data_IF_494211100255
#
_entry.id   IF_494211100255
#
_cell.length_a   1.000
_cell.length_b   1.000
_cell.length_c   1.000
_cell.angle_alpha   90.00
_cell.angle_beta   90.00
_cell.angle_gamma   90.00
#
_symmetry.space_group_name_H-M   'P 1'
#
loop_
_entity.id
_entity.type
_entity.pdbx_description
1 polymer ?
#
# COMPACT_ATOMS: atom_id res chain seq x y z
N UNK A 1 18.08 -0.96 -18.78
CA UNK A 1 17.50 0.48 -18.59
C UNK A 1 17.68 0.67 -17.15
N UNK A 2 18.05 2.10 -16.64
CA UNK A 2 17.71 2.10 -14.93
C UNK A 2 16.54 2.47 -14.52
N UNK A 3 16.24 1.46 -13.39
CA UNK A 3 15.30 1.68 -13.02
C UNK A 3 14.83 3.14 -12.00
N UNK A 4 13.82 3.87 -12.33
CA UNK A 4 13.49 5.20 -11.39
C UNK A 4 12.99 4.03 -10.50
N UNK A 5 13.05 3.89 -9.03
CA UNK A 5 12.24 3.21 -7.97
C UNK A 5 11.71 4.47 -7.09
N UNK A 6 10.38 5.04 -7.64
CA UNK A 6 9.47 5.86 -6.68
C UNK A 6 8.71 5.59 -5.50
N UNK A 7 8.58 5.38 -4.79
CA UNK A 7 8.10 4.82 -3.21
C UNK A 7 6.76 6.10 -2.86
N UNK A 8 5.55 5.89 -3.01
CA UNK A 8 4.34 6.90 -2.94
C UNK A 8 3.90 6.18 -2.06
N UNK A 9 3.78 6.94 -0.20
CA UNK A 9 2.86 6.22 0.65
C UNK A 9 1.99 7.49 1.14
N UNK A 10 0.98 6.70 2.06
CA UNK A 10 0.52 8.38 2.87
C UNK A 10 0.83 7.71 4.52
N UNK A 11 0.87 8.93 5.46
CA UNK A 11 1.15 8.43 6.43
C UNK A 11 0.14 9.61 7.33
N UNK A 12 -0.44 9.30 8.57
CA UNK A 12 -0.65 10.19 9.31
C UNK A 12 -0.07 10.89 10.57
N UNK A 13 -0.17 12.23 10.85
CA UNK A 13 0.49 12.85 12.03
C UNK A 13 -1.07 13.42 12.83
N UNK A 14 -0.78 13.71 14.17
CA UNK A 14 -1.73 13.96 14.79
C UNK A 14 -0.93 15.29 16.40
N UNK A 15 -2.30 15.85 15.97
CA UNK A 15 -1.62 17.52 17.13
C UNK A 15 -1.17 17.08 18.56
N UNK A 16 -1.80 16.20 18.90
CA UNK A 16 -1.37 16.02 20.44
C UNK A 16 -0.40 14.75 20.71
N UNK A 17 0.55 14.32 19.37
CA UNK A 17 1.48 13.32 19.13
C UNK A 17 2.72 13.55 19.82
N UNK A 18 2.93 14.75 20.95
CA UNK A 18 3.89 15.19 21.99
C UNK A 18 4.34 13.83 22.66
N UNK A 19 5.72 14.08 23.22
CA UNK A 19 6.31 13.01 24.26
C UNK A 19 5.42 12.65 25.31
N UNK A 20 5.62 11.39 25.02
CA UNK A 20 4.92 10.50 26.36
C UNK A 20 5.52 10.52 27.44
N UNK A 21 6.30 10.55 27.85
CA UNK A 21 7.54 10.47 28.74
C UNK A 21 8.21 11.82 29.22
N UNK A 22 7.89 11.81 30.44
CA UNK A 22 8.48 13.71 30.50
C UNK A 22 8.90 13.80 32.31
N UNK A 23 9.94 14.14 32.65
CA UNK A 23 10.32 14.21 34.41
C UNK A 23 9.80 15.85 34.31
N UNK A 24 9.37 15.67 35.69
CA UNK A 24 8.97 17.27 37.08
C UNK A 24 9.15 16.94 37.96
N UNK A 25 9.19 18.54 38.69
CA UNK A 25 9.03 17.93 40.45
C UNK A 25 8.13 17.52 40.68
N UNK A 26 8.07 17.16 41.99
CA UNK A 26 6.96 16.30 43.06
C UNK A 26 5.86 17.21 42.85
N UNK A 27 5.83 18.54 42.80
CA UNK A 27 4.57 19.33 43.25
C UNK A 27 4.34 19.63 41.41
N UNK A 28 4.74 19.12 40.82
CA UNK A 28 4.23 19.66 39.16
C UNK A 28 3.48 18.32 38.52
N UNK A 29 2.13 19.05 37.67
CA UNK A 29 1.79 17.61 37.28
C UNK A 29 1.49 17.97 36.05
N UNK A 30 1.83 17.34 35.13
CA UNK A 30 2.06 17.91 33.79
C UNK A 30 0.89 16.81 33.36
N UNK A 31 -0.39 18.11 32.31
CA UNK A 31 -1.47 17.25 31.99
C UNK A 31 -1.22 17.27 30.68
N UNK A 32 -1.82 15.99 29.87
CA UNK A 32 -1.52 15.90 28.46
C UNK A 32 -2.73 15.85 27.92
N UNK A 33 -3.72 16.06 27.08
CA UNK A 33 -4.96 15.44 26.06
C UNK A 33 -4.26 14.31 25.78
N UNK A 34 -5.74 13.56 26.48
CA UNK A 34 -5.86 12.18 26.19
C UNK A 34 -5.74 11.60 24.47
N UNK A 35 -6.44 12.46 23.78
CA UNK A 35 -6.77 12.32 23.11
C UNK A 35 -6.11 12.71 21.59
N UNK A 36 -5.93 11.73 20.46
CA UNK A 36 -5.07 12.16 19.63
C UNK A 36 -5.11 13.61 18.57
N UNK A 37 -6.31 14.29 18.89
CA UNK A 37 -6.63 15.83 18.41
C UNK A 37 -6.81 15.59 17.23
N UNK A 38 -6.68 16.95 16.34
CA UNK A 38 -6.76 16.68 14.70
C UNK A 38 -5.42 16.19 14.17
N UNK A 39 -5.97 15.56 13.04
CA UNK A 39 -4.63 14.98 12.10
C UNK A 39 -4.77 15.28 10.77
N UNK A 40 -3.62 15.26 10.33
CA UNK A 40 -3.19 15.26 8.51
C UNK A 40 -2.56 13.89 8.39
N UNK A 41 -3.81 13.12 7.02
CA UNK A 41 -2.76 12.45 6.31
C UNK A 41 -2.07 13.10 5.20
N UNK A 42 -1.14 12.95 5.25
CA UNK A 42 -0.14 13.44 3.76
C UNK A 42 0.39 12.13 3.07
N UNK A 43 0.09 12.14 1.81
CA UNK A 43 1.16 11.40 0.71
C UNK A 43 1.91 11.89 0.45
N UNK A 44 3.29 11.44 -0.06
CA UNK A 44 4.39 11.88 -0.66
C UNK A 44 5.12 10.95 -1.45
N UNK A 45 5.98 11.29 -2.09
CA UNK A 45 6.47 10.55 -2.82
C UNK A 45 8.40 10.93 -2.45
N UNK A 46 8.84 9.86 -1.79
CA UNK A 46 10.51 10.46 -1.28
C UNK A 46 11.07 10.78 -2.18
N UNK A 47 12.01 11.55 -1.72
CA UNK A 47 13.01 12.93 -2.56
C UNK A 47 13.87 11.96 -3.05
N UNK A 48 13.42 12.49 -4.76
CA UNK A 48 14.43 12.21 -5.54
C UNK A 48 14.47 13.39 -6.41
N UNK A 49 13.61 14.47 -6.62
CA UNK A 49 13.02 15.20 -7.74
C UNK A 49 13.68 16.45 -7.26
N UNK A 50 14.27 17.36 -7.69
CA UNK A 50 14.74 18.69 -7.79
C UNK A 50 13.64 19.80 -6.68
N UNK A 51 14.72 20.23 -5.54
CA UNK A 51 14.37 21.13 -4.71
C UNK A 51 13.84 22.66 -5.03
N UNK A 52 13.88 22.41 -6.44
CA UNK A 52 13.18 23.66 -7.05
C UNK A 52 11.55 23.31 -7.75
N UNK A 53 11.58 22.48 -7.88
CA UNK A 53 10.16 22.21 -8.45
C UNK A 53 8.98 21.06 -7.63
N UNK A 54 7.74 21.75 -7.56
CA UNK A 54 6.91 20.71 -6.75
C UNK A 54 7.42 19.47 -5.77
N UNK A 55 6.78 19.92 -4.67
CA UNK A 55 7.01 18.52 -3.85
C UNK A 55 5.30 18.09 -4.16
N UNK A 56 5.58 16.69 -4.47
CA UNK A 56 4.42 15.61 -4.80
C UNK A 56 3.45 15.50 -3.52
N UNK A 57 4.02 15.89 -2.82
CA UNK A 57 3.23 15.52 -0.87
C UNK A 57 1.86 16.20 -1.37
N UNK A 58 1.16 15.79 -0.73
CA UNK A 58 -0.35 16.38 -0.72
C UNK A 58 -0.50 16.04 1.08
N UNK A 59 -1.67 17.03 1.66
CA UNK A 59 -1.64 17.53 3.05
C UNK A 59 -3.63 17.45 2.74
N UNK A 60 -3.66 16.47 3.52
CA UNK A 60 -5.16 15.82 3.92
C UNK A 60 -5.13 15.98 5.28
N UNK A 61 -6.62 16.79 5.82
CA UNK A 61 -6.90 16.90 7.12
C UNK A 61 -8.26 16.20 7.50
N UNK A 62 -7.68 15.01 7.65
CA UNK A 62 -8.83 14.06 8.30
C UNK A 62 -9.64 14.52 9.02
N UNK A 63 -11.48 13.49 9.26
CA UNK A 63 -12.25 13.77 9.95
C UNK A 63 -13.28 14.11 9.28
N UNK A 64 -14.10 13.42 9.91
CA UNK A 64 -16.25 13.44 9.36
C UNK A 64 -16.34 14.93 9.03
N UNK A 65 -15.76 16.24 9.77
CA UNK A 65 -16.35 17.73 9.95
C UNK A 65 -14.71 18.26 9.45
N UNK A 66 -13.91 17.68 8.49
CA UNK A 66 -12.84 18.25 7.85
C UNK A 66 -13.04 17.65 6.39
N UNK A 67 -12.12 17.24 5.95
CA UNK A 67 -11.88 16.89 4.60
C UNK A 67 -12.59 15.27 4.67
N UNK A 68 -12.78 14.87 5.31
CA UNK A 68 -13.57 13.53 5.16
C UNK A 68 -12.24 12.18 5.01
N UNK A 69 -12.32 11.01 5.04
CA UNK A 69 -11.03 10.09 4.97
C UNK A 69 -10.35 10.09 3.69
N UNK A 70 -9.23 9.82 3.88
CA UNK A 70 -8.27 9.52 2.64
C UNK A 70 -8.53 8.12 1.90
N UNK A 71 -9.13 8.18 0.91
CA UNK A 71 -9.16 6.73 -0.12
C UNK A 71 -8.76 6.76 -1.53
N UNK A 72 -9.03 5.19 -1.71
CA UNK A 72 -8.06 5.01 -2.86
C UNK A 72 -8.63 6.09 -4.00
N UNK A 73 -9.53 6.64 -4.01
CA UNK A 73 -10.21 7.58 -5.05
C UNK A 73 -8.72 8.93 -5.29
N UNK A 74 -8.57 9.18 -4.03
CA UNK A 74 -7.28 10.23 -3.53
C UNK A 74 -5.91 9.68 -4.25
N UNK A 75 -5.82 8.84 -3.69
CA UNK A 75 -4.65 8.00 -4.14
C UNK A 75 -4.33 7.86 -5.51
N UNK A 76 -5.81 7.22 -6.21
CA UNK A 76 -5.21 7.40 -7.60
C UNK A 76 -5.33 8.88 -8.50
N UNK A 77 -5.85 9.70 -7.92
CA UNK A 77 -5.96 11.23 -8.56
C UNK A 77 -4.59 11.47 -8.54
N UNK A 78 -3.96 11.35 -7.35
CA UNK A 78 -2.43 11.79 -6.41
C UNK A 78 -1.56 11.30 -7.45
N UNK A 79 -1.63 10.29 -7.60
CA UNK A 79 -0.42 9.19 -8.93
C UNK A 79 -0.54 9.48 -10.02
N UNK A 80 -2.07 9.53 -10.24
CA UNK A 80 -1.97 10.03 -11.90
C UNK A 80 -2.21 11.56 -12.43
N UNK A 81 -2.34 12.48 -11.54
CA UNK A 81 -2.61 13.74 -12.15
C UNK A 81 -1.27 14.55 -11.87
N UNK A 82 -0.69 13.98 -10.96
CA UNK A 82 0.65 14.74 -10.19
C UNK A 82 1.62 14.40 -10.04
N UNK A 83 1.63 12.57 -9.67
CA UNK A 83 3.20 11.93 -9.64
C UNK A 83 3.61 11.15 -11.00
N UNK A 84 2.80 10.93 -11.81
CA UNK A 84 2.78 10.43 -13.14
C UNK A 84 3.90 11.49 -14.12
N UNK A 85 2.99 13.18 -14.09
CA UNK A 85 3.35 13.68 -14.73
C UNK A 85 4.28 14.78 -14.25
N UNK A 86 4.80 14.54 -13.17
CA UNK A 86 6.13 14.88 -12.28
C UNK A 86 7.27 14.08 -13.06
N UNK A 87 6.71 12.61 -12.92
CA UNK A 87 8.31 11.70 -13.23
C UNK A 87 8.47 12.15 -14.56
N UNK A 88 7.57 12.35 -15.70
CA UNK A 88 7.43 12.29 -16.68
C UNK A 88 8.13 13.91 -17.12
N UNK A 89 8.33 14.81 -16.71
CA UNK A 89 8.88 16.14 -16.16
C UNK A 89 10.10 15.97 -15.93
N UNK A 90 10.61 14.91 -15.07
CA UNK A 90 12.07 14.81 -14.60
C UNK A 90 12.75 14.17 -15.15
N UNK A 91 12.37 12.90 -15.82
CA UNK A 91 12.76 11.32 -16.44
C UNK A 91 12.60 11.30 -18.00
N UNK A 92 13.16 11.35 -18.58
CA UNK A 92 13.15 11.20 -20.31
C UNK A 92 12.25 9.54 -20.23
N UNK A 93 11.14 9.38 -21.06
CA UNK A 93 10.80 8.16 -21.37
C UNK A 93 11.24 7.02 -21.61
N UNK A 94 12.31 7.24 -22.36
CA UNK A 94 13.52 6.49 -23.22
C UNK A 94 14.26 5.87 -22.05
N UNK A 95 14.55 6.41 -21.17
CA UNK A 95 15.59 6.19 -20.45
C UNK A 95 15.71 5.50 -19.33
N UNK A 96 14.00 5.09 -18.87
CA UNK A 96 14.02 5.18 -17.32
C UNK A 96 12.71 3.90 -17.42
N UNK A 97 12.49 2.99 -16.31
CA UNK A 97 11.00 2.64 -15.91
C UNK A 97 11.28 2.76 -14.90
N UNK A 98 9.73 3.15 -14.44
CA UNK A 98 9.26 3.46 -13.01
C UNK A 98 8.79 2.48 -12.55
N UNK A 99 8.95 2.01 -11.04
CA UNK A 99 8.31 1.41 -10.09
C UNK A 99 8.27 1.65 -9.23
N UNK A 100 6.44 1.66 -8.72
CA UNK A 100 5.85 2.13 -8.02
C UNK A 100 5.78 0.98 -6.73
N UNK A 101 6.26 1.28 -5.43
CA UNK A 101 6.18 0.43 -4.08
C UNK A 101 4.84 1.04 -3.27
N UNK A 102 3.93 0.08 -2.89
CA UNK A 102 2.95 0.51 -1.87
C UNK A 102 2.63 -0.38 -0.70
N UNK A 103 2.04 0.11 0.12
CA UNK A 103 2.33 -0.72 1.39
C UNK A 103 0.75 -1.57 1.19
N UNK A 104 0.69 -2.44 1.86
CA UNK A 104 -0.39 -3.17 2.17
C UNK A 104 -1.87 -2.72 3.13
N UNK A 105 -1.83 -1.05 2.92
CA UNK A 105 -3.17 -0.29 3.45
C UNK A 105 -4.41 -0.54 2.38
N UNK A 106 -5.46 -0.21 3.40
CA UNK A 106 -6.53 -0.99 3.06
C UNK A 106 -7.26 0.28 1.87
N UNK A 107 -6.42 1.37 1.93
CA UNK A 107 -6.82 2.18 0.71
C UNK A 107 -5.88 2.20 -0.52
N UNK A 108 -5.18 1.07 -0.55
CA UNK A 108 -4.80 0.73 -1.85
C UNK A 108 -5.40 -0.64 -1.77
N UNK A 109 -6.15 -2.04 -1.40
CA UNK A 109 -6.82 -2.57 -1.33
C UNK A 109 -7.97 -2.23 -2.34
N UNK A 110 -8.04 -1.49 -2.62
CA UNK A 110 -9.27 -1.12 -3.78
C UNK A 110 -8.88 -1.68 -5.50
N UNK A 111 -9.85 -2.53 -5.75
CA UNK A 111 -10.10 -2.91 -7.25
C UNK A 111 -10.73 -2.45 -7.73
N UNK A 112 -10.81 -2.44 -9.40
CA UNK A 112 -12.13 -1.96 -10.58
C UNK A 112 -12.77 -3.25 -9.90
N UNK A 113 -14.32 -2.57 -9.95
CA UNK A 113 -15.22 -3.53 -10.51
C UNK A 113 -15.13 -5.03 -10.96
N UNK A 114 -14.22 -5.06 -12.12
CA UNK A 114 -13.99 -6.27 -13.22
C UNK A 114 -12.23 -6.99 -12.74
N UNK A 115 -11.95 -6.55 -11.68
CA UNK A 115 -10.72 -6.83 -11.07
C UNK A 115 -10.28 -8.13 -10.33
N UNK A 116 -9.69 -9.28 -10.79
CA UNK A 116 -9.03 -10.16 -10.22
C UNK A 116 -9.13 -10.53 -9.03
N UNK A 117 -10.28 -10.70 -8.11
CA UNK A 117 -10.68 -10.72 -6.75
C UNK A 117 -10.95 -12.27 -6.10
N UNK A 118 -9.79 -12.95 -5.80
CA UNK A 118 -10.27 -14.36 -5.33
C UNK A 118 -11.23 -14.52 -4.30
N UNK A 119 -11.16 -13.27 -3.34
CA UNK A 119 -12.26 -13.11 -2.17
C UNK A 119 -13.63 -12.72 -3.03
N UNK A 120 -13.84 -12.42 -3.88
CA UNK A 120 -15.33 -12.15 -4.47
C UNK A 120 -15.17 -12.90 -5.59
N UNK A 121 -14.76 -14.23 -5.84
CA UNK A 121 -15.35 -15.13 -6.42
C UNK A 121 -15.91 -16.33 -5.55
N UNK A 122 -16.94 -17.17 -6.28
CA UNK A 122 -17.80 -18.65 -5.42
C UNK A 122 -17.01 -19.53 -5.50
N UNK A 123 -17.00 -20.89 -5.09
CA UNK A 123 -15.88 -21.91 -5.02
C UNK A 123 -16.56 -22.84 -6.69
N UNK A 124 -17.84 -22.72 -7.02
CA UNK A 124 -18.79 -23.14 -7.87
C UNK A 124 -18.78 -21.32 -8.65
N UNK A 125 -19.32 -22.37 -9.92
CA UNK A 125 -20.03 -21.25 -10.90
C UNK A 125 -21.19 -20.38 -10.62
N UNK A 126 -21.51 -19.26 -11.24
CA UNK A 126 -22.27 -18.71 -11.12
C UNK A 126 -22.46 -18.08 -9.60
N UNK A 127 -24.09 -18.04 -9.18
CA UNK A 127 -23.78 -16.99 -8.05
C UNK A 127 -23.77 -15.40 -8.10
N UNK A 128 -24.00 -15.28 -6.87
CA UNK A 128 -23.84 -13.27 -6.19
C UNK A 128 -21.89 -13.63 -6.54
N UNK A 129 -21.49 -13.25 -7.50
CA UNK A 129 -20.09 -13.52 -7.77
C UNK A 129 -19.88 -12.00 -8.80
N UNK A 130 -18.38 -11.31 -8.58
CA UNK A 130 -18.19 -9.96 -9.22
C UNK A 130 -18.05 -10.77 -10.59
N UNK A 131 -18.00 -10.04 -11.59
CA UNK A 131 -17.74 -9.99 -13.05
C UNK A 131 -16.52 -9.99 -13.29
N UNK A 132 -15.31 -10.88 -13.39
CA UNK A 132 -13.84 -10.22 -13.23
C UNK A 132 -13.51 -10.36 -15.04
N UNK A 133 -13.13 -9.48 -15.28
CA UNK A 133 -11.84 -9.59 -16.94
C UNK A 133 -11.34 -10.52 -16.81
N UNK A 134 -11.14 -10.96 -18.09
CA UNK A 134 -10.17 -12.47 -18.85
C UNK A 134 -8.91 -11.69 -18.39
N UNK A 135 -7.79 -12.40 -18.57
CA UNK A 135 -6.58 -12.61 -17.57
C UNK A 135 -5.10 -13.53 -18.49
N UNK A 136 -4.00 -13.29 -17.94
CA UNK A 136 -3.39 -14.38 -18.26
C UNK A 136 -2.40 -14.86 -17.18
N UNK A 137 -2.12 -15.78 -17.06
CA UNK A 137 -1.18 -16.88 -16.16
C UNK A 137 -0.08 -17.12 -16.24
N UNK A 138 0.90 -17.77 -15.49
CA UNK A 138 2.05 -18.25 -16.11
C UNK A 138 1.57 -19.91 -15.83
N UNK A 139 1.68 -20.67 -16.79
CA UNK A 139 1.63 -22.10 -16.07
C UNK A 139 2.78 -22.12 -15.74
N UNK A 140 3.16 -22.94 -14.62
CA UNK A 140 4.44 -23.16 -13.75
C UNK A 140 4.67 -24.75 -14.38
N UNK A 141 3.90 -25.25 -15.01
CA UNK A 141 4.24 -26.78 -15.72
C UNK A 141 5.56 -26.68 -16.59
N UNK A 142 4.85 -25.82 -17.70
CA UNK A 142 5.14 -25.08 -19.18
C UNK A 142 5.88 -24.49 -18.87
N UNK A 143 6.16 -23.20 -18.14
CA UNK A 143 6.82 -21.98 -18.38
C UNK A 143 6.30 -21.20 -18.68
N UNK A 144 4.95 -21.47 -19.74
CA UNK A 144 4.50 -20.16 -20.45
C UNK A 144 3.40 -19.51 -20.10
N UNK A 145 2.78 -18.21 -20.73
CA UNK A 145 1.36 -18.00 -20.21
C UNK A 145 0.38 -18.46 -21.19
N UNK A 146 -0.58 -18.42 -20.43
CA UNK A 146 -1.48 -18.75 -21.06
C UNK A 146 -2.97 -18.09 -20.83
N UNK A 147 -3.99 -17.48 -21.66
CA UNK A 147 -5.15 -17.01 -21.66
C UNK A 147 -5.84 -17.57 -20.68
N UNK A 148 -6.68 -16.90 -19.64
CA UNK A 148 -7.19 -17.03 -18.73
C UNK A 148 -8.87 -16.69 -18.74
N UNK A 149 -10.15 -17.06 -19.29
CA UNK A 149 -11.40 -16.67 -19.10
C UNK A 149 -11.97 -16.92 -18.07
N UNK A 150 -12.30 -15.58 -17.46
CA UNK A 150 -13.43 -15.81 -16.32
C UNK A 150 -14.93 -16.29 -16.56
N UNK A 151 -15.38 -16.46 -17.30
CA UNK A 151 -17.00 -16.50 -18.33
C UNK A 151 -16.43 -17.98 -18.98
N UNK A 152 -17.49 -18.95 -18.56
CA UNK A 152 -17.83 -19.87 -19.58
C UNK A 152 -18.02 -20.00 -20.68
N UNK A 153 -17.95 -20.12 -21.78
CA UNK A 153 -18.45 -20.02 -23.56
C UNK A 153 -19.85 -20.21 -23.70
N UNK A 154 -20.43 -19.64 -24.28
CA UNK A 154 -21.86 -19.87 -24.73
C UNK A 154 -22.68 -20.99 -24.86
N UNK A 155 -21.43 -21.63 -25.15
CA UNK A 155 -21.96 -23.42 -25.90
C UNK A 155 -21.15 -24.39 -24.80
N UNK A 156 -21.23 -24.14 -23.68
CA UNK A 156 -20.63 -24.79 -22.37
C UNK A 156 -21.84 -25.28 -21.87
N UNK A 157 -22.01 -26.59 -21.77
CA UNK A 157 -22.53 -27.75 -21.46
C UNK A 157 -23.72 -27.74 -20.50
N UNK A 158 -22.42 -27.20 -19.25
CA UNK A 158 -23.73 -27.13 -18.23
C UNK A 158 -23.56 -26.05 -17.50
N UNK A 159 -22.90 -24.83 -18.25
CA UNK A 159 -22.73 -23.36 -17.31
C UNK A 159 -22.67 -22.69 -18.54
N UNK A 160 -23.72 -22.75 -19.50
CA UNK A 160 -23.35 -21.30 -20.46
C UNK A 160 -23.27 -20.27 -20.24
N UNK A 161 -22.32 -19.39 -20.58
CA UNK A 161 -21.78 -17.77 -19.89
C UNK A 161 -22.42 -17.55 -18.73
N UNK A 162 -21.95 -18.93 -17.78
CA UNK A 162 -21.75 -18.07 -16.06
C UNK A 162 -20.28 -17.76 -15.55
N UNK A 163 -20.33 -17.10 -14.81
CA UNK A 163 -18.80 -16.98 -14.14
C UNK A 163 -18.20 -18.33 -13.59
N UNK A 164 -17.36 -18.59 -13.76
CA UNK A 164 -16.24 -19.32 -13.51
C UNK A 164 -15.93 -19.31 -11.96
N UNK A 165 -16.30 -20.42 -11.04
CA UNK A 165 -15.84 -20.70 -9.30
C UNK A 165 -14.27 -20.67 -9.05
N UNK A 166 -13.95 -20.29 -8.27
CA UNK A 166 -12.18 -20.88 -8.04
C UNK A 166 -12.04 -22.37 -8.28
N UNK A 167 -12.92 -23.23 -8.42
CA UNK A 167 -12.94 -24.71 -8.78
C UNK A 167 -12.03 -24.72 -9.97
N UNK A 168 -13.39 -24.35 -11.03
CA UNK A 168 -12.67 -24.28 -12.14
C UNK A 168 -11.14 -23.67 -12.67
N UNK A 169 -11.20 -22.16 -12.16
CA UNK A 169 -9.94 -21.49 -13.00
C UNK A 169 -8.67 -21.92 -11.80
N UNK A 170 -8.65 -22.50 -10.79
CA UNK A 170 -7.70 -23.36 -9.88
C UNK A 170 -7.27 -24.90 -10.63
N UNK A 171 -8.41 -25.44 -11.31
CA UNK A 171 -8.21 -26.66 -12.06
C UNK A 171 -7.41 -26.47 -13.61
N UNK A 172 -7.76 -25.27 -14.08
CA UNK A 172 -7.61 -24.87 -15.46
C UNK A 172 -5.90 -24.12 -15.23
N UNK A 173 -5.31 -23.96 -13.69
CA UNK A 173 -3.99 -23.82 -13.46
C UNK A 173 -3.17 -25.24 -13.15
N UNK A 174 -4.08 -25.96 -13.12
CA UNK A 174 -3.40 -27.58 -12.67
C UNK A 174 -3.38 -27.26 -10.95
N UNK A 175 -3.84 -26.08 -10.01
CA UNK A 175 -3.45 -26.09 -8.95
C UNK A 175 -4.38 -26.63 -7.98
N UNK A 176 -5.73 -26.91 -8.76
CA UNK A 176 -6.59 -27.90 -7.78
C UNK A 176 -6.57 -28.94 -7.07
N UNK A 177 -6.42 -28.92 -5.38
CA UNK A 177 -6.54 -29.97 -4.95
C UNK A 177 -7.71 -30.88 -4.23
N UNK A 178 -7.99 -31.85 -4.47
CA UNK A 178 -8.70 -32.94 -3.34
C UNK A 178 -9.08 -32.81 -2.37
N UNK A 179 -9.16 -31.28 -1.53
CA UNK A 179 -9.37 -31.23 -0.07
C UNK A 179 -9.16 -29.93 0.18
N UNK A 180 -8.69 -28.87 -0.77
CA UNK A 180 -9.06 -26.93 -0.72
C UNK A 180 -10.01 -27.23 -0.54
N UNK A 181 -10.25 -26.11 0.50
CA UNK A 181 -11.67 -25.51 0.99
C UNK A 181 -11.63 -23.79 0.86
N UNK A 182 -12.80 -23.05 0.41
CA UNK A 182 -13.12 -21.93 0.32
C UNK A 182 -12.56 -21.03 1.27
N UNK A 183 -12.58 -21.06 2.84
CA UNK A 183 -12.36 -20.73 3.89
C UNK A 183 -12.48 -22.08 5.10
N UNK A 184 -11.23 -21.66 5.82
CA UNK A 184 -10.80 -22.81 7.09
C UNK A 184 -11.62 -21.55 7.86
N UNK A 185 -12.11 -22.83 9.57
CA UNK A 185 -12.61 -21.70 10.30
C UNK A 185 -10.93 -21.36 11.37
N UNK A 186 -9.92 -21.80 10.95
CA UNK A 186 -8.98 -21.50 11.81
C UNK A 186 -7.99 -21.01 10.57
N UNK A 187 -7.42 -20.03 10.61
CA UNK A 187 -6.50 -19.07 9.69
C UNK A 187 -5.03 -20.34 9.89
N UNK A 188 -5.52 -21.37 9.34
CA UNK A 188 -4.02 -21.99 8.84
C UNK A 188 -3.59 -21.89 7.20
N UNK A 189 -2.09 -21.72 7.32
CA UNK A 189 -1.28 -21.28 5.91
C UNK A 189 -1.54 -22.48 4.93
N UNK A 190 -1.76 -23.51 5.58
CA UNK A 190 -1.53 -25.03 4.61
C UNK A 190 -2.74 -25.72 4.02
N UNK A 191 -4.09 -25.13 3.93
CA UNK A 191 -5.47 -25.55 3.98
C UNK A 191 -6.24 -24.62 3.11
N UNK A 192 -5.90 -23.14 3.46
CA UNK A 192 -6.93 -21.94 2.70
C UNK A 192 -6.33 -21.31 1.47
N UNK A 193 -7.01 -21.05 0.52
CA UNK A 193 -6.36 -20.43 -0.94
C UNK A 193 -6.09 -19.12 -0.61
N UNK A 194 -6.48 -18.52 0.64
CA UNK A 194 -6.47 -17.19 0.58
C UNK A 194 -4.85 -16.50 1.55
N UNK A 195 -4.44 -17.03 2.20
CA UNK A 195 -3.93 -16.28 3.01
C UNK A 195 -1.86 -16.64 2.43
N UNK A 196 -1.52 -16.70 1.73
CA UNK A 196 0.04 -17.10 1.12
C UNK A 196 0.40 -15.32 0.91
N UNK A 197 -0.13 -14.33 1.06
CA UNK A 197 0.92 -12.90 1.12
C UNK A 197 0.45 -12.11 2.00
N UNK A 198 1.32 -12.47 3.57
CA UNK A 198 1.21 -11.63 4.54
C UNK A 198 2.09 -10.35 4.24
N UNK A 199 1.98 -8.80 4.75
CA UNK A 199 2.57 -7.92 4.40
C UNK A 199 4.08 -7.80 6.16
N UNK A 200 5.00 -7.76 5.40
CA UNK A 200 6.18 -7.30 6.13
C UNK A 200 6.68 -5.62 6.18
N UNK A 201 6.24 -4.96 7.02
CA UNK A 201 6.20 -3.71 7.17
C UNK A 201 7.21 -3.38 6.79
N UNK A 202 8.80 -4.00 7.92
CA UNK A 202 9.86 -3.94 7.81
C UNK A 202 10.79 -4.12 6.47
N UNK A 203 10.33 -4.25 5.79
CA UNK A 203 10.53 -4.68 4.13
C UNK A 203 10.45 -3.13 3.53
N UNK A 204 10.07 -2.41 3.53
CA UNK A 204 9.45 -0.75 3.09
C UNK A 204 10.41 0.02 3.94
N UNK A 205 11.25 0.74 3.09
CA UNK A 205 11.87 1.19 3.63
C UNK A 205 11.62 2.99 4.17
N UNK A 206 10.28 3.15 3.70
CA UNK A 206 9.43 4.26 3.77
C UNK A 206 9.33 4.16 5.12
N UNK A 207 8.72 3.10 5.98
CA UNK A 207 8.48 3.64 7.11
C UNK A 207 9.46 3.96 8.22
N UNK A 208 10.69 3.71 7.82
CA UNK A 208 11.60 4.00 8.44
C UNK A 208 11.84 5.82 8.23
N UNK A 209 11.77 6.11 7.15
CA UNK A 209 11.24 7.71 6.60
C UNK A 209 10.26 8.59 7.71
N UNK A 210 9.10 7.46 7.21
CA UNK A 210 7.75 8.21 8.35
C UNK A 210 8.26 7.73 9.64
N UNK A 211 8.71 7.34 10.34
CA UNK A 211 9.60 7.05 11.78
C UNK A 211 10.22 8.31 11.72
N UNK A 212 10.89 8.41 10.88
CA UNK A 212 12.02 9.79 11.42
C UNK A 212 10.88 10.94 11.22
N UNK A 213 10.29 11.12 10.82
CA UNK A 213 9.24 12.27 10.36
C UNK A 213 8.52 12.52 11.78
N UNK A 214 7.60 11.39 12.34
CA UNK A 214 6.98 10.95 13.15
C UNK A 214 7.95 11.77 14.10
N UNK A 215 9.23 11.09 14.31
CA UNK A 215 9.60 11.46 15.81
C UNK A 215 9.89 12.91 15.71
N UNK A 216 10.56 13.67 14.81
CA UNK A 216 10.42 14.79 14.62
C UNK A 216 9.31 15.98 14.81
N UNK A 217 8.38 15.70 14.70
CA UNK A 217 7.13 16.32 14.48
C UNK A 217 6.88 15.86 16.31
N UNK A 218 7.11 14.98 16.99
CA UNK A 218 6.55 14.61 18.10
C UNK A 218 7.64 15.60 19.14
N UNK A 219 8.95 16.10 18.62
CA UNK A 219 9.78 16.67 19.47
C UNK A 219 9.30 18.18 19.71
N UNK A 220 8.88 18.40 18.46
CA UNK A 220 7.97 19.77 17.93
C UNK A 220 6.97 19.83 17.97
N UNK A 221 6.17 19.20 19.25
CA UNK A 221 5.15 19.09 18.83
C UNK A 221 4.55 20.54 19.69
N UNK A 222 3.84 21.51 19.02
CA UNK A 222 2.91 22.40 19.48
C UNK A 222 1.42 22.29 19.48
N UNK A 223 0.67 20.94 19.73
CA UNK A 223 -0.51 20.95 19.78
C UNK A 223 -1.80 21.74 19.29
N UNK A 224 -1.23 22.38 18.29
CA UNK A 224 -2.81 22.71 17.48
C UNK A 224 -1.91 22.33 15.66
N UNK A 225 -2.82 22.51 14.97
CA UNK A 225 -3.58 21.45 13.44
C UNK A 225 -1.90 22.76 12.68
N UNK A 226 -1.80 24.35 13.01
CA UNK A 226 -1.02 25.28 12.64
C UNK A 226 0.21 24.71 12.36
N UNK A 227 0.52 24.50 13.98
CA UNK A 227 1.75 24.64 13.96
C UNK A 227 2.15 22.76 13.53
N UNK A 228 1.36 21.80 13.19
CA UNK A 228 1.48 20.82 12.48
C UNK A 228 1.93 20.58 10.93
N UNK A 229 1.02 21.63 10.51
CA UNK A 229 1.00 21.93 9.38
C UNK A 229 2.45 22.63 8.25
N UNK A 230 3.01 23.46 9.73
CA UNK A 230 4.26 23.92 9.21
C UNK A 230 5.44 23.15 9.91
N UNK A 231 5.46 21.93 10.66
CA UNK A 231 6.54 21.20 11.14
C UNK A 231 6.37 20.21 10.62
N UNK A 232 5.48 19.18 9.80
CA UNK A 232 5.45 18.26 8.68
C UNK A 232 6.60 18.68 7.49
N UNK A 233 6.39 19.62 6.73
CA UNK A 233 7.40 20.26 6.20
C UNK A 233 9.15 19.72 6.45
N UNK A 234 9.17 20.34 7.61
CA UNK A 234 10.95 20.51 7.84
C UNK A 234 10.91 18.93 8.62
N UNK A 235 10.01 18.73 9.42
CA UNK A 235 10.18 17.28 9.44
C UNK A 235 10.63 16.47 8.17
N UNK A 236 10.23 16.00 6.72
CA UNK A 236 10.70 15.95 5.75
C UNK A 236 12.08 16.15 5.02
N UNK A 237 12.37 17.53 5.40
CA UNK A 237 13.57 18.56 5.05
C UNK A 237 14.49 17.41 5.90
N UNK A 238 13.95 17.18 7.29
CA UNK A 238 15.21 16.92 8.32
C UNK A 238 16.00 15.57 7.93
N UNK A 239 15.50 14.68 7.09
CA UNK A 239 15.84 13.59 6.53
C UNK A 239 16.44 13.64 5.43
N UNK A 240 18.05 13.23 5.76
CA UNK A 240 18.99 13.50 4.30
C UNK A 240 19.15 12.43 3.65
N UNK A 241 19.32 12.33 2.52
CA UNK A 241 19.48 11.30 0.94
C UNK A 241 20.74 9.82 2.05
N UNK A 242 21.46 10.52 2.45
CA UNK A 242 22.67 9.70 3.10
C UNK A 242 21.82 8.54 4.02
N UNK A 243 20.74 9.20 4.64
CA UNK A 243 19.95 8.28 6.02
C UNK A 243 18.69 7.81 5.15
N UNK A 244 18.48 8.25 4.59
CA UNK A 244 17.31 7.24 3.55
C UNK A 244 18.01 6.26 2.34
N UNK A 245 19.00 6.76 2.16
CA UNK A 245 20.20 5.50 1.45
C UNK A 245 20.09 4.40 2.48
N UNK A 246 20.23 4.50 4.27
CA UNK A 246 20.72 3.82 5.16
C UNK A 246 19.44 2.73 4.90
N UNK A 247 18.35 3.36 5.14
CA UNK A 247 17.08 2.90 5.16
C UNK A 247 16.80 1.59 4.02
N UNK A 248 17.08 2.39 2.84
CA UNK A 248 17.04 1.24 1.92
C UNK A 248 17.89 0.18 1.89
N UNK A 249 18.80 0.54 2.39
CA UNK A 249 20.21 -0.57 2.51
C UNK A 249 19.69 -1.32 3.46
N UNK A 250 19.21 -1.07 4.80
CA UNK A 250 18.72 -2.00 6.20
C UNK A 250 17.55 -3.13 5.55
N UNK A 251 16.41 -2.55 4.69
CA UNK A 251 15.75 -3.33 3.59
C UNK A 251 16.11 -4.44 3.00
N UNK A 252 17.36 -4.50 2.33
CA UNK A 252 18.09 -4.79 1.38
C UNK A 252 18.49 -6.53 2.56
N UNK A 253 19.23 -5.79 3.47
CA UNK A 253 19.65 -6.26 3.87
C UNK A 253 18.59 -7.61 4.84
N UNK A 254 17.34 -6.80 5.80
CA UNK A 254 16.46 -7.94 6.29
C UNK A 254 16.01 -8.81 5.19
N UNK A 255 15.57 -8.29 3.49
CA UNK A 255 14.91 -9.09 2.41
C UNK A 255 16.33 -10.10 2.03
N UNK A 256 17.20 -9.95 2.21
CA UNK A 256 18.30 -11.28 2.60
C UNK A 256 18.47 -12.01 3.62
N UNK A 257 18.10 -11.94 4.39
CA UNK A 257 18.05 -12.50 5.50
C UNK A 257 17.09 -13.73 5.29
N UNK A 258 15.39 -12.90 4.63
CA UNK A 258 14.56 -14.01 4.65
C UNK A 258 14.47 -15.13 3.30
N UNK A 259 15.54 -15.11 2.70
CA UNK A 259 16.09 -15.74 1.37
C UNK A 259 17.03 -16.94 1.99
N UNK A 260 17.47 -16.83 3.08
CA UNK A 260 18.58 -17.99 3.44
C UNK A 260 17.65 -19.34 4.07
N UNK A 261 16.34 -19.49 4.07
CA UNK A 261 15.77 -20.70 4.27
C UNK A 261 15.21 -21.47 3.19
#
# INVERSE_FOLDING_TARGET
MPVATEISFSSTFNTNDGRHQSWHSKDQVHLRKKARGKGITLSDCAKGLDPQRRHATEFFEYGKNNEGYWKSEHLITHIVDIVIPMIELLYLPESYSTLFFFDNATSHACFTPDALQMKAMNLGPGGDQAYMRNTVFLDIQTGTFKAQSMVFSADHDKFPSQLKGLREVLAEHGLWQNRLRLDCKDKHNACCTRYLLDFHCELNWIEYYWGWAKHFTQDNCGYHIKVLRETIPQALESVGNDVIWKFYCKSLRIMKAYKMD
#
